data_IF_100588577635
#
_entry.id   IF_100588577635
#
_cell.length_a   1.000
_cell.length_b   1.000
_cell.length_c   1.000
_cell.angle_alpha   90.00
_cell.angle_beta   90.00
_cell.angle_gamma   90.00
#
_symmetry.space_group_name_H-M   'P 1'
#
loop_
_entity.id
_entity.type
_entity.pdbx_description
1 polymer ?
#
# COMPACT_ATOMS: atom_id res chain seq x y z
N UNK A 1 -9.39 -2.66 -2.99
CA UNK A 1 -9.03 -1.46 -3.05
C UNK A 1 -7.80 -1.26 -1.91
N UNK A 2 -6.87 -0.23 -1.67
CA UNK A 2 -6.30 -0.38 -0.36
C UNK A 2 -6.23 0.83 0.22
N UNK A 3 -6.50 0.69 1.24
CA UNK A 3 -6.38 1.90 2.78
C UNK A 3 -4.97 2.17 2.51
N UNK A 4 -4.85 2.99 2.21
CA UNK A 4 -3.21 3.92 2.31
C UNK A 4 -2.32 3.88 4.18
N UNK A 5 -3.50 3.59 5.14
CA UNK A 5 -3.40 3.57 6.23
C UNK A 5 -3.16 2.47 7.22
N UNK A 6 -4.18 1.40 7.08
CA UNK A 6 -4.21 0.27 7.46
C UNK A 6 -4.06 -1.01 6.66
N UNK A 7 -3.25 -1.29 5.73
CA UNK A 7 -3.38 -2.47 4.86
C UNK A 7 -4.30 -2.32 4.05
N UNK A 8 -4.58 -3.85 3.51
CA UNK A 8 -5.33 -4.14 2.21
C UNK A 8 -7.07 -4.71 3.16
N UNK A 9 -7.89 -3.78 2.64
CA UNK A 9 -9.21 -4.19 2.55
C UNK A 9 -9.25 -5.17 1.86
N UNK A 10 -10.14 -6.65 2.19
CA UNK A 10 -10.68 -7.52 1.30
C UNK A 10 -10.92 -7.00 -0.04
N UNK A 11 -9.79 -7.35 -1.21
CA UNK A 11 -10.04 -6.98 -2.70
C UNK A 11 -10.99 -8.10 -3.61
N UNK A 12 -11.86 -7.31 -4.65
CA UNK A 12 -12.58 -8.07 -5.27
C UNK A 12 -11.61 -8.98 -5.91
N UNK A 13 -12.13 -10.49 -5.97
CA UNK A 13 -10.95 -11.25 -6.54
C UNK A 13 -11.78 -12.91 -5.77
N UNK A 14 -10.93 -13.93 -6.45
CA UNK A 14 -11.36 -15.20 -6.40
C UNK A 14 -11.76 -15.42 -4.30
N UNK A 15 -11.11 -15.41 -4.01
CA UNK A 15 -10.93 -15.40 -2.77
C UNK A 15 -12.36 -14.63 -2.01
N UNK A 16 -12.33 -13.01 -2.05
CA UNK A 16 -13.02 -12.40 -1.28
C UNK A 16 -14.63 -12.68 -1.68
N UNK A 17 -14.65 -12.70 -3.08
CA UNK A 17 -15.93 -12.33 -3.80
C UNK A 17 -16.41 -13.33 -4.81
N UNK A 18 -15.13 -14.31 -4.96
CA UNK A 18 -16.16 -15.34 -6.14
C UNK A 18 -15.21 -14.49 -8.02
N UNK A 19 -15.29 -15.56 -8.58
CA UNK A 19 -15.00 -15.20 -10.36
C UNK A 19 -16.45 -14.55 -10.93
N UNK A 20 -17.27 -14.20 -10.62
CA UNK A 20 -18.46 -13.79 -11.11
C UNK A 20 -18.69 -11.97 -11.63
N UNK A 21 -18.77 -11.78 -12.48
CA UNK A 21 -18.73 -10.26 -12.34
C UNK A 21 -19.59 -9.53 -12.06
N UNK A 22 -19.50 -8.41 -11.36
CA UNK A 22 -20.08 -7.39 -10.45
C UNK A 22 -20.00 -6.23 -10.25
N UNK A 23 -21.17 -5.54 -9.79
CA UNK A 23 -20.53 -3.91 -9.16
C UNK A 23 -20.56 -4.07 -7.54
N UNK A 24 -19.10 -3.55 -7.08
CA UNK A 24 -19.10 -3.22 -6.05
C UNK A 24 -18.40 -1.44 -5.66
N UNK A 25 -19.33 -1.16 -4.16
CA UNK A 25 -18.98 -0.08 -3.71
C UNK A 25 -17.90 0.01 -2.88
N UNK A 26 -17.21 1.30 -2.94
CA UNK A 26 -16.14 1.25 -2.23
C UNK A 26 -16.94 2.82 -1.28
N UNK A 27 -16.43 2.77 -0.26
CA UNK A 27 -16.98 4.09 0.92
C UNK A 27 -15.66 4.50 2.33
N UNK A 28 -15.55 5.50 2.42
CA UNK A 28 -15.01 6.28 3.51
C UNK A 28 -15.93 5.77 4.67
N UNK A 29 -14.74 6.52 5.50
CA UNK A 29 -15.05 5.97 6.96
C UNK A 29 -16.85 6.45 7.25
N UNK A 30 -17.13 7.18 6.92
CA UNK A 30 -18.12 7.99 7.60
C UNK A 30 -19.57 7.77 6.64
N UNK A 31 -19.04 7.04 5.55
CA UNK A 31 -20.79 5.58 5.28
C UNK A 31 -21.34 5.14 6.29
N UNK A 32 -22.77 5.65 6.45
CA UNK A 32 -23.47 5.18 7.09
C UNK A 32 -24.28 4.19 6.72
N UNK A 33 -24.66 4.09 4.88
CA UNK A 33 -25.09 3.43 4.32
C UNK A 33 -25.64 1.62 4.52
N UNK A 34 -26.13 1.01 3.95
CA UNK A 34 -26.67 -0.23 3.84
C UNK A 34 -25.84 -0.67 2.35
N UNK A 35 -26.13 -1.87 1.86
CA UNK A 35 -25.99 -2.60 0.36
C UNK A 35 -26.74 -1.92 -0.41
N UNK A 36 -26.21 -1.03 -1.12
CA UNK A 36 -27.45 -0.75 -2.21
C UNK A 36 -28.07 -2.08 -3.24
N UNK A 37 -29.33 -1.96 -3.79
CA UNK A 37 -29.98 -3.41 -4.75
C UNK A 37 -28.24 -3.14 -6.10
N UNK A 38 -28.20 -4.58 -6.47
CA UNK A 38 -27.30 -4.32 -7.25
C UNK A 38 -25.93 -4.33 -7.24
N UNK A 39 -25.07 -4.15 -5.80
CA UNK A 39 -24.00 -4.04 -5.14
C UNK A 39 -23.63 -5.25 -4.52
N UNK A 40 -22.77 -6.02 -5.12
CA UNK A 40 -22.26 -7.41 -4.34
C UNK A 40 -21.79 -6.88 -3.14
N UNK A 41 -20.84 -6.22 -3.00
CA UNK A 41 -20.05 -6.40 -1.63
C UNK A 41 -19.89 -4.66 -1.71
N UNK A 42 -19.69 -4.03 -0.28
CA UNK A 42 -18.90 -2.99 0.01
C UNK A 42 -17.88 -3.03 0.79
N UNK A 43 -16.77 -2.33 0.17
CA UNK A 43 -15.60 -2.13 1.12
C UNK A 43 -15.44 -1.10 1.45
N UNK A 44 -15.34 -0.89 2.96
CA UNK A 44 -15.43 0.31 3.78
C UNK A 44 -13.80 0.68 4.15
N UNK A 45 -12.61 1.99 3.99
CA UNK A 45 -12.25 2.38 3.78
C UNK A 45 -11.83 2.93 5.16
N UNK A 46 -11.43 3.16 6.02
CA UNK A 46 -10.76 3.74 7.01
C UNK A 46 -10.32 5.26 7.25
N UNK A 47 -10.05 5.64 5.55
CA UNK A 47 -9.65 7.26 5.41
C UNK A 47 -10.59 7.33 4.21
N UNK A 48 -10.74 8.65 3.82
CA UNK A 48 -11.48 9.20 2.86
C UNK A 48 -10.71 9.21 1.46
N UNK A 49 -9.40 8.47 1.19
CA UNK A 49 -8.65 8.16 0.05
C UNK A 49 -8.50 7.10 0.07
N UNK A 50 -8.68 6.28 -1.21
CA UNK A 50 -8.65 4.78 -1.26
C UNK A 50 -8.13 4.93 -2.73
N UNK A 51 -7.60 3.78 -2.60
CA UNK A 51 -6.74 3.49 -4.28
C UNK A 51 -7.24 2.14 -4.78
N UNK A 52 -7.39 1.90 -5.96
CA UNK A 52 -8.15 0.68 -6.59
C UNK A 52 -7.38 0.52 -7.90
N UNK A 53 -6.89 -0.51 -7.21
CA UNK A 53 -5.70 -1.28 -8.65
C UNK A 53 -6.64 -2.50 -9.02
N UNK A 54 -6.89 -2.49 -10.37
CA UNK A 54 -7.44 -3.67 -10.87
C UNK A 54 -6.69 -4.32 -11.84
N UNK A 55 -6.28 -5.48 -11.78
CA UNK A 55 -5.26 -6.58 -12.43
C UNK A 55 -6.59 -7.56 -13.25
N UNK A 56 -5.82 -7.50 -14.53
CA UNK A 56 -6.55 -8.67 -15.83
C UNK A 56 -5.46 -9.48 -15.88
N UNK A 57 -6.02 -10.45 -15.70
CA UNK A 57 -4.34 -11.89 -16.02
C UNK A 57 -4.51 -11.93 -17.68
N UNK A 58 -3.33 -11.69 -17.89
CA UNK A 58 -2.76 -12.17 -19.55
C UNK A 58 -2.35 -13.39 -19.40
N UNK A 59 -3.17 -14.67 -19.69
CA UNK A 59 -2.49 -15.32 -20.16
C UNK A 59 -1.20 -16.34 -21.40
N UNK A 60 -0.99 -15.23 -21.80
CA UNK A 60 0.13 -15.53 -23.32
C UNK A 60 -0.28 -13.95 -24.20
N UNK A 61 0.64 -13.58 -25.04
CA UNK A 61 0.30 -12.72 -25.64
C UNK A 61 -0.90 -12.25 -26.73
N UNK A 62 -1.39 -13.88 -27.04
CA UNK A 62 -2.59 -14.29 -27.95
C UNK A 62 -3.81 -13.45 -27.14
N UNK A 63 -3.62 -14.11 -25.83
CA UNK A 63 -4.96 -13.18 -25.00
C UNK A 63 -5.29 -11.73 -24.96
N UNK A 64 -4.44 -11.24 -25.56
CA UNK A 64 -4.35 -9.41 -25.55
C UNK A 64 -5.92 -8.80 -25.87
N UNK A 65 -6.42 -9.32 -26.95
CA UNK A 65 -7.56 -8.78 -27.19
C UNK A 65 -8.56 -9.17 -26.06
N UNK A 66 -8.68 -10.62 -25.61
CA UNK A 66 -9.51 -10.50 -24.66
C UNK A 66 -9.77 -10.09 -23.48
N UNK A 67 -8.27 -9.49 -23.09
CA UNK A 67 -8.03 -8.41 -21.54
C UNK A 67 -8.51 -7.19 -22.20
N UNK A 68 -8.04 -6.58 -23.63
CA UNK A 68 -8.72 -5.37 -23.67
C UNK A 68 -10.25 -5.58 -23.85
N UNK A 69 -10.94 -6.31 -24.32
CA UNK A 69 -12.65 -6.27 -24.38
C UNK A 69 -12.87 -6.13 -22.59
N UNK A 70 -12.56 -6.93 -21.98
CA UNK A 70 -12.79 -7.23 -20.63
C UNK A 70 -12.80 -5.61 -19.82
N UNK A 71 -11.08 -4.66 -20.10
CA UNK A 71 -10.91 -3.79 -19.38
C UNK A 71 -11.65 -2.64 -20.04
N UNK A 72 -12.42 -2.88 -20.95
CA UNK A 72 -12.89 -2.19 -21.46
C UNK A 72 -14.12 -1.66 -21.18
N UNK A 73 -14.81 -3.19 -20.28
CA UNK A 73 -15.72 -2.71 -19.42
C UNK A 73 -16.04 -2.34 -18.19
N UNK A 74 -15.04 -2.14 -17.63
CA UNK A 74 -14.41 -1.71 -16.31
C UNK A 74 -14.66 -0.28 -16.49
N UNK A 75 -16.17 0.16 -15.08
CA UNK A 75 -16.94 1.32 -15.05
C UNK A 75 -16.31 2.02 -13.46
N UNK A 76 -15.96 3.14 -13.24
CA UNK A 76 -15.80 4.11 -12.09
C UNK A 76 -17.02 4.41 -11.88
N UNK A 77 -17.50 5.01 -11.24
CA UNK A 77 -18.76 6.22 -11.15
C UNK A 77 -19.66 6.27 -9.56
N UNK A 78 -19.63 7.63 -9.59
CA UNK A 78 -20.17 7.98 -8.45
C UNK A 78 -21.49 7.29 -8.56
N UNK A 79 -21.95 6.83 -6.36
CA UNK A 79 -22.81 5.85 -6.20
C UNK A 79 -23.97 6.80 -6.55
N UNK A 80 -24.20 8.09 -6.81
CA UNK A 80 -25.41 8.70 -7.02
C UNK A 80 -25.46 8.23 -8.52
N UNK A 81 -24.94 8.20 -9.25
CA UNK A 81 -24.77 8.12 -10.85
C UNK A 81 -25.16 6.61 -11.01
N UNK A 82 -24.87 5.71 -9.95
CA UNK A 82 -25.35 4.10 -10.24
C UNK A 82 -26.62 4.07 -10.11
N UNK A 83 -26.82 4.69 -8.99
CA UNK A 83 -28.32 4.46 -8.67
C UNK A 83 -29.40 5.39 -9.21
N UNK A 84 -28.85 6.36 -10.30
CA UNK A 84 -30.15 7.57 -10.73
C UNK A 84 -30.53 8.51 -9.69
N UNK A 85 -29.41 8.58 -9.00
CA UNK A 85 -30.11 9.60 -7.99
C UNK A 85 -29.40 11.45 -8.21
N UNK A 86 -29.73 12.41 -8.28
CA UNK A 86 -29.08 13.15 -7.91
C UNK A 86 -27.97 13.52 -7.52
N UNK A 87 -26.57 14.15 -8.39
CA UNK A 87 -25.40 14.50 -7.71
C UNK A 87 -25.15 15.07 -6.60
N UNK A 88 -24.53 14.61 -5.37
CA UNK A 88 -24.24 15.53 -3.66
C UNK A 88 -23.69 16.67 -4.55
N UNK A 89 -23.93 18.10 -3.59
CA UNK A 89 -22.86 19.14 -3.82
C UNK A 89 -21.16 18.67 -3.58
N UNK A 90 -20.75 19.23 -4.84
CA UNK A 90 -19.23 18.98 -4.98
C UNK A 90 -18.18 19.26 -3.84
N UNK A 91 -17.32 17.82 -3.71
CA UNK A 91 -17.03 18.16 -2.38
C UNK A 91 -15.72 19.52 -2.66
N UNK A 92 -15.42 20.17 -1.49
CA UNK A 92 -14.30 21.57 -1.43
C UNK A 92 -12.84 21.07 -2.28
N UNK A 93 -12.92 21.70 -2.69
CA UNK A 93 -11.16 21.73 -3.69
C UNK A 93 -10.19 21.40 -2.53
N UNK A 94 -9.56 20.48 -3.25
CA UNK A 94 -7.97 20.38 -2.13
C UNK A 94 -6.95 20.72 -2.73
N UNK A 95 -6.41 21.58 -1.88
CA UNK A 95 -4.89 21.61 -3.31
C UNK A 95 -3.67 21.09 -2.41
N UNK A 96 -3.18 19.76 -3.18
CA UNK A 96 -2.41 18.77 -2.42
C UNK A 96 -1.33 19.29 -3.01
N UNK A 97 -0.24 18.81 -2.00
CA UNK A 97 1.07 19.10 -2.25
C UNK A 97 1.52 18.31 -3.24
N UNK A 98 2.94 19.15 -4.33
CA UNK A 98 3.14 18.13 -5.28
C UNK A 98 3.68 17.01 -5.05
N UNK A 99 3.31 15.53 -5.51
CA UNK A 99 3.84 14.71 -5.54
C UNK A 99 4.96 13.62 -5.98
N UNK A 100 6.25 14.79 -5.83
CA UNK A 100 7.68 14.25 -6.26
C UNK A 100 8.55 13.75 -5.17
N UNK A 101 9.08 12.91 -5.19
CA UNK A 101 10.14 12.11 -4.55
C UNK A 101 10.97 13.11 -4.04
N UNK A 102 12.01 14.10 -4.31
CA UNK A 102 12.48 14.67 -4.10
C UNK A 102 11.96 16.44 -3.39
N UNK A 103 11.32 16.56 -3.48
CA UNK A 103 10.04 17.48 -2.20
C UNK A 103 9.25 16.55 -0.78
N UNK A 104 9.03 15.45 -1.09
CA UNK A 104 8.29 14.40 -0.12
C UNK A 104 9.84 13.97 0.58
N UNK A 105 10.76 13.90 0.23
CA UNK A 105 12.20 13.61 1.06
C UNK A 105 12.87 14.70 1.81
N UNK A 106 12.85 16.02 1.13
CA UNK A 106 13.22 17.22 1.43
C UNK A 106 12.68 17.92 2.07
N UNK A 107 11.17 17.69 2.84
CA UNK A 107 10.11 17.97 3.34
C UNK A 107 9.32 17.22 3.72
N UNK A 108 9.19 15.84 3.99
CA UNK A 108 8.82 15.19 4.74
C UNK A 108 7.58 15.72 6.13
N UNK A 109 8.08 16.14 7.19
CA UNK A 109 6.64 16.71 7.54
C UNK A 109 5.94 17.45 7.26
N UNK A 110 6.29 17.77 6.60
CA UNK A 110 4.63 19.12 5.52
C UNK A 110 4.45 18.12 5.13
N UNK A 111 4.63 16.99 4.17
CA UNK A 111 3.61 16.25 3.42
C UNK A 111 2.87 15.26 4.94
N UNK A 112 3.72 15.02 5.56
CA UNK A 112 2.91 14.11 7.03
C UNK A 112 1.82 15.02 7.43
N UNK A 113 1.65 16.29 7.91
CA UNK A 113 1.03 17.09 8.09
C UNK A 113 -0.59 17.39 7.17
N UNK A 114 0.43 17.71 5.92
CA UNK A 114 -0.82 17.60 4.69
C UNK A 114 -1.88 16.05 5.13
N UNK A 115 -1.03 14.91 4.95
CA UNK A 115 -1.67 13.98 5.02
C UNK A 115 -2.28 13.65 6.24
N UNK A 116 -2.14 14.03 7.51
CA UNK A 116 -2.89 14.27 8.80
C UNK A 116 -3.90 14.82 8.95
N UNK A 117 -4.24 15.91 7.91
CA UNK A 117 -5.55 16.49 7.96
C UNK A 117 -6.76 15.54 7.88
N UNK A 118 -6.38 14.49 6.95
CA UNK A 118 -7.33 13.85 6.52
C UNK A 118 -7.44 12.88 6.88
N UNK A 119 -7.13 12.37 7.92
CA UNK A 119 -6.29 11.26 8.00
C UNK A 119 -7.19 10.54 9.97
N UNK A 120 -8.32 10.17 9.84
CA UNK A 120 -9.26 10.39 11.47
C UNK A 120 -7.71 9.30 12.38
N UNK A 121 -7.45 10.33 13.52
CA UNK A 121 -7.24 9.60 14.88
C UNK A 121 -7.76 8.13 15.54
N UNK A 122 -6.94 6.70 15.08
CA UNK A 122 -7.56 5.62 15.90
C UNK A 122 -6.57 5.56 17.38
N UNK A 123 -7.05 4.51 18.32
CA UNK A 123 -7.19 4.36 19.49
C UNK A 123 -5.22 3.61 19.52
N UNK A 124 -5.20 3.09 18.56
CA UNK A 124 -3.61 2.84 18.46
C UNK A 124 -2.51 3.42 18.13
N UNK A 125 -2.97 4.61 17.27
CA UNK A 125 -2.12 6.11 16.45
C UNK A 125 -2.03 7.16 17.91
N UNK A 126 -2.67 6.68 18.85
CA UNK A 126 -3.30 8.31 19.78
C UNK A 126 -1.51 8.61 20.40
N UNK A 127 -0.95 7.48 20.75
CA UNK A 127 0.57 7.93 21.34
C UNK A 127 1.47 9.11 20.18
N UNK A 128 1.74 8.33 19.01
CA UNK A 128 2.32 8.70 17.84
C UNK A 128 1.61 10.18 17.53
N UNK A 129 0.45 10.33 17.29
CA UNK A 129 -0.26 11.47 17.47
C UNK A 129 0.21 12.73 18.23
N UNK A 130 0.33 12.33 19.89
CA UNK A 130 0.88 13.63 20.23
C UNK A 130 1.98 13.91 20.35
N UNK A 131 2.83 12.77 19.90
CA UNK A 131 4.42 13.20 19.84
C UNK A 131 4.20 14.35 18.89
N UNK A 132 3.39 13.76 17.59
CA UNK A 132 3.94 14.62 16.49
C UNK A 132 3.14 16.04 16.81
N UNK A 133 2.35 16.17 17.54
CA UNK A 133 1.25 17.34 18.09
C UNK A 133 2.08 18.37 18.59
N UNK A 134 3.44 18.02 18.92
CA UNK A 134 3.92 18.57 20.12
C UNK A 134 5.26 19.36 19.54
N UNK A 135 5.22 18.92 17.91
CA UNK A 135 6.37 19.89 16.57
C UNK A 135 5.15 19.99 15.86
N UNK A 136 4.03 20.63 16.03
CA UNK A 136 2.96 20.95 15.20
C UNK A 136 2.58 20.38 14.05
N UNK A 137 2.18 19.25 14.14
CA UNK A 137 1.87 18.17 13.18
C UNK A 137 0.77 17.46 13.43
N UNK A 138 -0.43 17.68 12.52
CA UNK A 138 -1.71 17.24 13.03
C UNK A 138 -2.72 17.99 12.67
N UNK A 139 -4.22 17.62 12.77
CA UNK A 139 -5.58 18.17 12.25
C UNK A 139 -5.55 19.63 13.04
N UNK A 140 -5.52 20.83 12.53
CA UNK A 140 -5.93 22.02 12.99
C UNK A 140 -4.41 22.73 13.57
N UNK A 141 -3.72 21.86 12.86
CA UNK A 141 -1.97 22.54 13.23
C UNK A 141 -1.59 22.84 11.72
N UNK A 142 -0.54 23.25 11.40
CA UNK A 142 0.48 23.96 10.67
C UNK A 142 1.90 23.56 10.40
N UNK A 143 2.51 22.69 9.74
CA UNK A 143 3.63 22.33 10.47
C UNK A 143 4.55 23.47 9.41
N UNK A 144 5.79 24.49 9.75
CA UNK A 144 6.06 25.30 9.26
C UNK A 144 7.88 25.40 9.60
N UNK A 145 8.45 24.43 8.45
CA UNK A 145 9.93 24.06 8.72
C UNK A 145 10.56 25.56 8.62
N UNK A 146 10.17 26.34 7.70
CA UNK A 146 11.02 27.42 7.99
C UNK A 146 11.00 28.33 8.79
N UNK A 147 9.80 28.58 9.65
CA UNK A 147 10.16 29.65 11.09
C UNK A 147 10.45 28.55 12.26
N UNK A 148 11.11 27.43 12.18
CA UNK A 148 11.54 26.89 13.39
C UNK A 148 13.31 27.40 13.11
N UNK A 149 13.40 27.55 14.95
CA UNK A 149 15.12 27.75 14.90
C UNK A 149 16.31 27.10 14.54
N UNK A 150 17.41 27.52 13.84
CA UNK A 150 17.95 26.59 13.50
C UNK A 150 18.41 25.37 13.59
N UNK A 151 18.69 25.60 15.70
CA UNK A 151 18.88 24.26 16.08
C UNK A 151 17.33 23.19 16.09
N UNK A 152 15.92 23.48 16.31
CA UNK A 152 15.14 22.73 15.74
C UNK A 152 15.38 22.22 14.19
N UNK A 153 15.46 23.41 13.12
CA UNK A 153 15.83 22.80 12.03
C UNK A 153 16.95 21.61 11.71
N UNK A 154 17.66 21.51 12.21
CA UNK A 154 19.28 20.70 12.57
C UNK A 154 18.37 19.48 13.27
N UNK A 155 17.95 19.77 14.28
CA UNK A 155 17.66 18.58 15.04
C UNK A 155 16.08 17.45 14.16
N UNK A 156 15.29 18.37 13.46
CA UNK A 156 14.51 17.74 12.70
C UNK A 156 15.32 17.14 11.82
N UNK A 157 16.46 17.75 10.66
CA UNK A 157 17.12 16.78 9.48
C UNK A 157 17.46 15.59 10.06
N UNK A 158 18.35 16.11 11.27
CA UNK A 158 18.91 14.58 12.05
C UNK A 158 17.91 13.60 12.16
N UNK A 159 17.14 14.11 12.92
CA UNK A 159 15.84 12.86 12.67
C UNK A 159 14.97 12.09 11.43
N UNK A 160 14.74 12.83 10.60
CA UNK A 160 14.48 12.14 9.39
C UNK A 160 15.42 11.63 8.80
N UNK A 161 17.20 11.73 9.02
CA UNK A 161 17.91 10.50 8.53
C UNK A 161 18.17 9.33 9.72
N UNK A 162 17.95 9.77 10.91
CA UNK A 162 17.75 8.70 11.79
C UNK A 162 16.49 7.76 11.66
N UNK A 163 15.53 8.15 11.17
CA UNK A 163 14.48 7.48 11.06
C UNK A 163 14.37 6.69 9.41
N UNK A 164 15.14 7.02 8.70
CA UNK A 164 15.62 6.47 7.57
C UNK A 164 16.40 5.46 7.33
N UNK A 165 17.46 5.79 7.97
CA UNK A 165 18.26 4.40 7.85
C UNK A 165 18.19 3.39 8.86
N UNK A 166 17.06 3.65 10.16
CA UNK A 166 16.60 2.69 10.76
C UNK A 166 15.64 1.53 9.65
N UNK A 167 14.43 2.23 8.89
CA UNK A 167 13.67 1.86 8.25
C UNK A 167 14.79 1.28 6.99
N UNK A 168 15.43 1.39 6.60
CA UNK A 168 16.57 0.45 5.81
C UNK A 168 17.31 -0.08 6.19
N UNK A 169 17.78 -0.20 7.78
CA UNK A 169 18.27 -1.05 8.55
C UNK A 169 17.38 -2.56 8.53
N UNK A 170 16.00 -2.30 8.69
CA UNK A 170 14.92 -3.12 9.22
C UNK A 170 14.73 -3.98 7.91
N UNK A 171 14.34 -3.22 6.63
CA UNK A 171 14.31 -4.06 5.45
C UNK A 171 15.19 -4.68 5.16
N UNK A 172 16.35 -4.23 5.48
CA UNK A 172 17.52 -5.45 5.11
C UNK A 172 17.67 -6.47 6.06
N UNK A 173 17.44 -6.60 7.20
CA UNK A 173 16.82 -7.80 7.82
C UNK A 173 15.75 -8.45 8.61
N UNK A 174 14.36 -7.43 7.86
CA UNK A 174 13.26 -8.15 8.34
C UNK A 174 12.16 -9.52 7.85
N UNK A 175 13.30 -10.23 6.73
CA UNK A 175 13.25 -11.56 6.37
C UNK A 175 13.30 -12.50 7.22
N UNK A 176 12.79 -13.90 7.23
CA UNK A 176 13.79 -14.94 7.47
C UNK A 176 14.37 -15.17 6.17
N UNK A 177 15.89 -15.42 6.31
CA UNK A 177 16.56 -16.34 5.54
C UNK A 177 15.84 -18.24 5.51
N UNK A 178 15.71 -18.20 4.39
CA UNK A 178 15.56 -19.80 3.90
C UNK A 178 15.78 -20.20 2.77
N UNK A 179 17.50 -20.70 2.71
CA UNK A 179 18.17 -21.66 1.63
C UNK A 179 18.84 -20.11 1.07
N UNK A 180 18.79 -18.92 1.34
CA UNK A 180 19.14 -17.79 0.50
C UNK A 180 17.94 -17.02 -0.08
N UNK A 181 17.17 -16.89 0.14
CA UNK A 181 15.53 -16.98 0.03
C UNK A 181 15.27 -15.49 1.11
N UNK A 182 14.91 -14.62 0.93
CA UNK A 182 13.98 -14.09 2.04
C UNK A 182 12.65 -14.48 2.26
N UNK A 183 12.22 -14.91 2.89
CA UNK A 183 10.73 -15.29 2.80
C UNK A 183 9.60 -14.54 4.05
N UNK A 184 8.76 -14.12 4.21
CA UNK A 184 8.02 -13.95 5.13
C UNK A 184 7.10 -12.72 4.53
N UNK A 185 6.33 -12.47 5.17
CA UNK A 185 5.45 -11.19 5.11
C UNK A 185 5.45 -10.04 6.16
N UNK A 186 5.41 -8.74 5.44
CA UNK A 186 5.03 -7.73 6.52
C UNK A 186 4.53 -6.90 6.77
N UNK A 187 3.46 -7.09 5.38
CA UNK A 187 2.18 -6.63 5.11
C UNK A 187 0.89 -6.96 5.79
N UNK A 188 -0.01 -6.07 6.13
CA UNK A 188 -1.06 -6.10 6.65
C UNK A 188 -1.70 -5.00 7.29
N UNK A 189 -2.95 -5.02 8.03
CA UNK A 189 -3.91 -4.24 8.44
C UNK A 189 -3.37 -3.50 9.98
N UNK A 190 -3.83 -2.62 10.21
CA UNK A 190 -3.66 -2.39 11.65
C UNK A 190 -3.49 -2.91 12.58
N UNK A 191 -4.43 -3.72 13.09
CA UNK A 191 -4.36 -5.03 13.81
C UNK A 191 -2.45 -6.31 13.67
N UNK A 192 -2.26 -6.19 12.45
CA UNK A 192 -1.10 -7.14 12.07
C UNK A 192 0.21 -5.82 12.42
N UNK A 193 -0.15 -4.75 12.40
CA UNK A 193 1.06 -4.01 12.77
C UNK A 193 0.94 -4.14 14.13
N UNK A 194 0.10 -3.48 15.22
CA UNK A 194 -0.19 -3.87 15.70
C UNK A 194 1.01 -2.68 16.92
N UNK A 195 1.12 -1.39 16.49
CA UNK A 195 1.79 -0.45 17.00
C UNK A 195 3.72 -0.28 17.18
N UNK A 196 3.49 -0.98 15.83
CA UNK A 196 5.35 -1.56 15.34
C UNK A 196 5.13 -0.46 14.03
N UNK A 197 5.55 0.39 14.37
CA UNK A 197 5.48 1.66 13.61
C UNK A 197 7.21 1.41 12.48
N UNK A 198 7.92 0.86 13.04
CA UNK A 198 9.11 0.43 12.26
C UNK A 198 8.55 -0.67 11.09
N UNK A 199 8.11 -1.71 11.71
CA UNK A 199 7.75 -2.12 10.65
C UNK A 199 6.60 -1.58 10.08
N UNK A 200 5.74 -0.95 10.34
CA UNK A 200 4.97 -0.58 8.94
C UNK A 200 5.59 0.58 8.13
N UNK A 201 6.69 0.97 8.83
CA UNK A 201 7.05 2.03 7.73
C UNK A 201 7.76 1.89 6.81
N UNK A 202 8.38 0.00 6.91
CA UNK A 202 9.37 -0.80 6.25
C UNK A 202 8.34 -1.11 5.12
N UNK A 203 7.44 -1.44 5.83
CA UNK A 203 6.10 -2.16 4.45
C UNK A 203 5.92 -1.29 3.49
N UNK A 204 5.75 0.26 4.17
CA UNK A 204 5.36 1.68 3.38
C UNK A 204 6.71 1.91 2.54
N UNK A 205 7.64 1.56 2.77
CA UNK A 205 9.02 1.68 1.94
C UNK A 205 8.90 0.96 0.51
N UNK A 206 9.25 -0.38 1.44
CA UNK A 206 9.57 -1.58 0.84
C UNK A 206 8.50 -2.17 -0.54
N UNK A 207 7.29 -1.92 -0.35
CA UNK A 207 6.14 -2.70 -0.63
C UNK A 207 4.86 -1.52 -0.56
N UNK A 208 4.69 -0.49 -0.95
CA UNK A 208 3.39 0.18 0.27
C UNK A 208 2.00 -0.36 -0.49
N UNK A 209 1.93 -1.31 -1.91
CA UNK A 209 0.95 -2.00 -1.82
C UNK A 209 1.15 -3.59 -1.87
N UNK A 210 1.76 -3.99 -1.42
CA UNK A 210 1.86 -5.59 -1.02
C UNK A 210 0.80 -5.94 -0.53
N UNK A 211 0.71 -7.43 -0.52
CA UNK A 211 -0.27 -7.88 -0.04
C UNK A 211 -0.17 -8.39 1.10
N UNK A 212 -1.50 -8.91 2.02
CA UNK A 212 -0.97 -9.71 3.23
C UNK A 212 -0.64 -10.82 3.09
N UNK A 213 -0.45 -11.75 3.68
CA UNK A 213 -0.01 -13.60 3.44
C UNK A 213 -1.17 -14.33 3.30
N UNK A 214 -2.05 -14.22 3.54
CA UNK A 214 -3.53 -14.57 3.49
C UNK A 214 -3.96 -14.31 2.11
N UNK A 215 -3.30 -13.18 0.99
CA UNK A 215 -3.70 -12.71 -0.45
C UNK A 215 -2.69 -13.67 -1.48
N UNK A 216 -1.31 -13.02 -1.22
CA UNK A 216 -0.02 -13.26 -1.49
C UNK A 216 1.33 -13.66 -0.57
N UNK A 217 2.23 -14.21 -0.91
CA UNK A 217 3.31 -14.00 -0.40
C UNK A 217 4.34 -13.59 -1.52
N UNK A 218 5.48 -13.58 -1.31
CA UNK A 218 6.29 -12.49 -2.06
C UNK A 218 8.00 -12.86 -1.65
N UNK A 219 8.55 -13.94 -1.31
CA UNK A 219 9.87 -14.51 -1.53
C UNK A 219 10.69 -13.83 -2.27
N UNK A 220 11.65 -13.66 -2.03
CA UNK A 220 12.98 -13.30 -3.26
C UNK A 220 14.61 -13.37 -2.73
N UNK A 221 15.22 -13.50 -3.42
CA UNK A 221 16.40 -13.57 -3.42
C UNK A 221 17.28 -12.55 -4.32
N UNK A 222 18.40 -12.12 -3.99
CA UNK A 222 18.97 -11.17 -4.54
C UNK A 222 20.92 -11.72 -4.89
N UNK A 223 21.01 -12.72 -4.27
CA UNK A 223 21.97 -13.71 -5.03
C UNK A 223 21.70 -15.22 -5.04
N UNK A 224 22.92 -15.81 -5.65
CA UNK A 224 22.85 -17.32 -6.01
C UNK A 224 23.29 -18.11 -4.94
N UNK A 225 22.88 -19.62 -5.36
CA UNK A 225 23.47 -20.45 -4.86
C UNK A 225 24.54 -20.43 -3.81
N UNK A 226 25.79 -19.16 -4.70
CA UNK A 226 26.70 -19.09 -3.85
C UNK A 226 26.78 -18.23 -2.93
N UNK A 227 25.98 -17.31 -3.02
CA UNK A 227 25.98 -15.97 -2.01
C UNK A 227 26.20 -14.85 -3.02
N UNK A 228 26.48 -14.91 -4.01
CA UNK A 228 26.90 -13.69 -4.82
C UNK A 228 26.01 -12.58 -5.74
N UNK A 229 25.83 -11.41 -5.86
CA UNK A 229 24.94 -10.80 -5.84
C UNK A 229 24.79 -11.21 -7.51
N UNK A 230 23.13 -11.39 -7.69
CA UNK A 230 22.49 -11.44 -8.76
C UNK A 230 22.80 -10.53 -10.09
N UNK A 231 23.28 -10.98 -11.01
CA UNK A 231 23.77 -10.21 -12.14
C UNK A 231 23.11 -10.23 -13.79
N UNK A 232 21.69 -10.51 -13.93
CA UNK A 232 21.30 -10.90 -15.72
C UNK A 232 22.26 -10.60 -16.45
N UNK A 233 22.72 -9.22 -16.80
CA UNK A 233 23.72 -8.53 -17.81
C UNK A 233 25.15 -10.12 -18.14
N UNK A 234 25.32 -10.73 -17.08
CA UNK A 234 26.59 -11.31 -17.03
C UNK A 234 26.38 -12.92 -17.00
N UNK A 235 25.31 -13.33 -16.19
CA UNK A 235 24.73 -14.66 -15.71
C UNK A 235 23.59 -15.18 -16.27
N UNK A 236 23.12 -16.82 -16.69
CA UNK A 236 21.48 -16.79 -16.72
C UNK A 236 21.07 -17.86 -15.37
N UNK A 237 20.79 -17.59 -14.78
CA UNK A 237 19.82 -18.52 -13.96
C UNK A 237 18.99 -19.36 -14.08
N UNK A 238 18.72 -20.57 -13.03
CA UNK A 238 18.32 -21.38 -13.34
C UNK A 238 17.22 -21.87 -11.79
N UNK A 239 16.14 -21.64 -11.54
CA UNK A 239 15.20 -22.08 -10.66
C UNK A 239 14.87 -23.49 -10.58
N UNK A 240 15.42 -24.33 -10.05
CA UNK A 240 14.56 -25.82 -10.33
C UNK A 240 13.56 -26.08 -8.98
N UNK A 241 12.41 -26.29 -9.24
CA UNK A 241 11.46 -27.21 -8.24
C UNK A 241 11.50 -28.48 -8.25
N UNK A 242 11.76 -29.17 -7.33
CA UNK A 242 12.11 -30.76 -7.72
C UNK A 242 10.28 -30.98 -7.87
N UNK A 243 9.95 -32.35 -7.92
CA UNK A 243 9.10 -33.32 -8.33
C UNK A 243 8.41 -32.77 -7.05
N UNK A 244 6.81 -32.44 -7.20
CA UNK A 244 5.93 -32.51 -6.01
C UNK A 244 6.20 -30.60 -4.85
N UNK A 245 7.19 -30.10 -5.17
CA UNK A 245 7.88 -29.25 -4.54
C UNK A 245 7.27 -27.77 -5.01
N UNK A 246 6.13 -27.81 -5.76
CA UNK A 246 5.84 -26.53 -6.53
C UNK A 246 5.20 -25.77 -5.54
N UNK A 247 5.45 -23.98 -5.54
CA UNK A 247 4.52 -23.43 -4.68
C UNK A 247 3.52 -23.68 -4.22
N UNK A 248 2.95 -23.94 -2.91
CA UNK A 248 2.13 -24.43 -2.36
C UNK A 248 0.48 -22.91 -2.54
N UNK A 249 0.24 -23.17 -3.96
CA UNK A 249 -0.55 -22.05 -3.92
C UNK A 249 -2.15 -22.08 -4.48
N UNK A 250 -3.03 -21.66 -3.96
CA UNK A 250 -4.24 -21.74 -4.46
C UNK A 250 -5.30 -21.48 -5.64
N UNK A 251 -4.11 -19.73 -6.22
CA UNK A 251 -4.27 -19.41 -7.61
C UNK A 251 -3.56 -19.74 -8.60
N UNK A 252 -2.48 -18.81 -8.42
CA UNK A 252 -1.12 -19.16 -9.32
C UNK A 252 -0.17 -18.40 -8.69
N UNK A 253 1.02 -18.80 -9.27
CA UNK A 253 2.36 -18.29 -8.93
C UNK A 253 3.49 -17.58 -9.89
N UNK A 254 4.29 -17.27 -10.29
CA UNK A 254 5.16 -16.36 -10.48
C UNK A 254 6.26 -16.06 -10.34
N UNK A 255 7.49 -16.08 -11.35
CA UNK A 255 8.87 -15.62 -10.91
C UNK A 255 8.94 -14.54 -11.81
N UNK A 256 9.62 -13.75 -10.99
CA UNK A 256 9.67 -12.45 -11.96
C UNK A 256 11.03 -11.81 -11.56
N UNK A 257 11.65 -11.56 -12.71
CA UNK A 257 13.01 -10.63 -11.89
C UNK A 257 13.19 -9.35 -12.64
N UNK A 258 13.21 -8.71 -11.49
CA UNK A 258 13.71 -7.08 -11.06
C UNK A 258 14.95 -6.72 -11.81
N UNK A 259 15.50 -5.48 -12.65
CA UNK A 259 16.33 -4.72 -12.33
C UNK A 259 16.78 -3.75 -11.31
#
# INVERSE_FOLDING_TARGET
AHDRRHGIEPSPGTRATGTEPGDYLAVGPDWKGGTPNGIKKVFRSTTPFTLAVVRTQLFNPGDMPNVEKIQSGYKAQPLSAFLKQPAPPAAPKIDFLAANTAGIKDNFFQYLDAALQFVPETPRDKAIRAKLARIGIGPGKTFAFKDLSLEHKAEILVGMKQGDDKVDKWLASGNKDINGWKVGSFFGDEAFFNGDWLMRAGAAKGGLYGNDAAEAMYPYTRTDATGEPLDGSKHKYIITFPPGQLPPVNAFWSVTMYD
#
